data_IF_193893666593
#
_entry.id   IF_193893666593
#
_cell.length_a   1.000
_cell.length_b   1.000
_cell.length_c   1.000
_cell.angle_alpha   90.00
_cell.angle_beta   90.00
_cell.angle_gamma   90.00
#
_symmetry.space_group_name_H-M   'P 1'
#
loop_
_entity.id
_entity.type
_entity.pdbx_description
1 polymer ?
#
# COMPACT_ATOMS: atom_id res chain seq x y z
N UNK A 1 -65.27 17.77 58.33
CA UNK A 1 -66.10 19.37 57.82
C UNK A 1 -64.44 20.09 57.32
N UNK A 2 -64.98 19.90 55.78
CA UNK A 2 -63.58 21.15 55.16
C UNK A 2 -62.08 21.14 54.79
N UNK A 3 -61.47 20.86 54.15
CA UNK A 3 -61.76 21.20 52.69
C UNK A 3 -61.10 22.41 52.86
N UNK A 4 -59.73 23.01 51.56
CA UNK A 4 -59.46 24.34 50.98
C UNK A 4 -57.95 24.31 51.07
N UNK A 5 -57.75 23.26 49.32
CA UNK A 5 -56.71 24.02 48.38
C UNK A 5 -56.93 25.45 47.78
N UNK A 6 -55.89 26.11 47.32
CA UNK A 6 -56.17 26.67 45.84
C UNK A 6 -54.63 27.74 45.83
N UNK A 7 -53.52 27.61 45.00
CA UNK A 7 -52.99 28.13 43.74
C UNK A 7 -51.83 29.37 44.10
N UNK A 8 -50.69 29.26 43.63
CA UNK A 8 -50.38 30.24 42.72
C UNK A 8 -49.10 29.70 41.87
N UNK A 9 -48.99 29.03 40.98
CA UNK A 9 -48.87 29.37 39.54
C UNK A 9 -47.54 30.13 39.01
N UNK A 10 -46.65 29.51 38.11
CA UNK A 10 -45.84 29.68 36.99
C UNK A 10 -43.90 29.77 37.21
N UNK A 11 -43.53 28.61 36.58
CA UNK A 11 -42.80 28.92 35.98
C UNK A 11 -41.93 27.85 35.13
N UNK A 12 -42.64 27.46 34.02
CA UNK A 12 -42.23 26.65 32.73
C UNK A 12 -41.02 27.20 32.35
N UNK A 13 -39.19 26.09 32.60
CA UNK A 13 -37.94 26.20 31.74
C UNK A 13 -38.20 25.28 31.01
N UNK A 14 -38.01 25.08 29.80
CA UNK A 14 -37.42 24.10 29.20
C UNK A 14 -36.05 23.52 28.64
N UNK A 15 -35.77 23.03 29.77
CA UNK A 15 -34.22 22.67 29.28
C UNK A 15 -33.63 22.26 27.52
N UNK A 16 -33.78 22.94 26.51
CA UNK A 16 -33.11 22.31 25.45
C UNK A 16 -32.05 21.35 25.45
N UNK A 17 -32.07 19.96 25.45
CA UNK A 17 -31.31 18.70 25.34
C UNK A 17 -30.60 18.89 24.12
N UNK A 18 -29.71 19.76 23.14
CA UNK A 18 -29.19 19.42 22.34
C UNK A 18 -28.65 18.65 21.92
N UNK A 19 -29.28 17.29 21.33
CA UNK A 19 -28.41 16.41 20.93
C UNK A 19 -27.59 16.40 20.08
N UNK A 20 -26.74 16.56 20.04
CA UNK A 20 -25.00 16.51 18.27
C UNK A 20 -25.63 15.23 18.09
N UNK A 21 -26.16 14.90 17.35
CA UNK A 21 -26.12 14.41 15.64
C UNK A 21 -24.64 14.76 15.44
N UNK A 22 -23.40 13.69 15.67
CA UNK A 22 -21.90 14.10 14.73
C UNK A 22 -22.69 12.79 13.42
N UNK A 23 -22.91 13.59 12.53
CA UNK A 23 -23.28 12.40 11.34
C UNK A 23 -21.91 12.32 10.48
N UNK A 24 -21.20 11.03 10.83
CA UNK A 24 -20.24 10.38 9.81
C UNK A 24 -20.65 10.88 8.44
N UNK A 25 -20.10 11.65 7.75
CA UNK A 25 -19.63 11.88 6.47
C UNK A 25 -18.69 10.71 6.07
N UNK A 26 -19.48 9.72 5.27
CA UNK A 26 -19.13 8.22 4.87
C UNK A 26 -19.00 9.41 3.12
N UNK A 27 -17.87 10.08 3.25
CA UNK A 27 -17.70 10.66 1.68
C UNK A 27 -17.47 9.20 0.47
N UNK A 28 -18.68 8.65 0.00
CA UNK A 28 -18.72 7.93 -0.88
C UNK A 28 -18.19 7.88 -1.92
N UNK A 29 -17.17 7.44 -2.40
CA UNK A 29 -16.23 7.78 -3.63
C UNK A 29 -17.38 6.98 -5.01
N UNK A 30 -17.37 7.99 -5.92
CA UNK A 30 -18.31 8.30 -6.41
C UNK A 30 -17.74 6.89 -7.67
N UNK A 31 -18.69 5.93 -8.39
CA UNK A 31 -18.03 5.33 -9.65
C UNK A 31 -16.86 5.90 -10.29
N UNK A 32 -16.98 6.94 -10.87
CA UNK A 32 -16.12 7.78 -11.60
C UNK A 32 -14.84 7.80 -11.04
N UNK A 33 -14.27 7.69 -9.59
CA UNK A 33 -13.17 8.09 -8.93
C UNK A 33 -12.42 6.28 -8.98
N UNK A 34 -13.50 5.05 -9.38
CA UNK A 34 -13.07 3.41 -9.31
C UNK A 34 -12.53 3.89 -10.69
N UNK A 35 -13.39 3.99 -12.21
CA UNK A 35 -13.00 3.85 -13.25
C UNK A 35 -11.95 4.85 -13.18
N UNK A 36 -11.29 5.88 -13.28
CA UNK A 36 -10.37 7.24 -12.77
C UNK A 36 -9.17 5.94 -12.49
N UNK A 37 -9.50 5.78 -11.53
CA UNK A 37 -8.12 5.14 -10.75
C UNK A 37 -7.63 3.74 -11.71
N UNK A 38 -8.37 2.79 -12.17
CA UNK A 38 -8.30 1.78 -13.04
C UNK A 38 -7.90 1.53 -14.32
N UNK A 39 -8.48 3.14 -14.82
CA UNK A 39 -8.13 3.67 -15.87
C UNK A 39 -6.54 3.84 -16.17
N UNK A 40 -5.86 4.67 -15.09
CA UNK A 40 -4.52 5.07 -14.46
C UNK A 40 -3.52 3.72 -14.24
N UNK A 41 -4.14 2.82 -13.65
CA UNK A 41 -3.11 2.02 -13.13
C UNK A 41 -2.89 0.92 -14.31
N UNK A 42 -4.31 0.82 -15.07
CA UNK A 42 -3.94 -0.25 -16.20
C UNK A 42 -3.23 0.65 -17.43
N UNK A 43 -2.79 1.87 -17.41
CA UNK A 43 -1.62 2.69 -18.21
C UNK A 43 -0.35 2.81 -17.91
N UNK A 44 -0.47 2.17 -16.45
CA UNK A 44 1.25 2.15 -15.52
C UNK A 44 1.31 1.00 -16.13
N UNK A 45 0.70 0.13 -15.88
CA UNK A 45 0.82 -1.75 -15.69
C UNK A 45 1.41 -1.82 -17.33
N UNK A 46 0.95 -1.07 -18.07
CA UNK A 46 1.13 -1.47 -19.89
C UNK A 46 2.71 -0.52 -20.40
N UNK A 47 2.83 0.22 -19.46
CA UNK A 47 4.07 1.26 -19.73
C UNK A 47 5.67 0.10 -19.08
N UNK A 48 5.09 -0.57 -17.60
CA UNK A 48 6.12 -1.23 -16.98
C UNK A 48 6.00 -2.77 -17.50
N UNK A 49 4.99 -3.22 -18.50
CA UNK A 49 5.08 -4.57 -18.63
C UNK A 49 5.58 -4.24 -20.64
N UNK A 50 6.77 -4.92 -20.49
CA UNK A 50 7.74 -4.97 -22.03
C UNK A 50 7.90 -3.81 -22.59
N UNK A 51 8.10 -2.58 -22.13
CA UNK A 51 8.65 -1.61 -22.81
C UNK A 51 10.02 -1.75 -23.20
N UNK A 52 10.31 -1.08 -24.41
CA UNK A 52 11.73 -1.23 -24.69
C UNK A 52 12.65 -0.03 -23.24
N UNK A 53 11.97 1.10 -23.40
CA UNK A 53 12.15 1.36 -22.07
C UNK A 53 12.47 1.31 -20.98
N UNK A 54 12.03 0.27 -21.04
CA UNK A 54 12.41 -0.13 -19.31
C UNK A 54 13.52 -1.62 -19.41
N UNK A 55 13.44 -2.16 -20.45
CA UNK A 55 14.67 -2.75 -20.52
C UNK A 55 15.52 -2.33 -20.51
N UNK A 56 15.87 -0.80 -21.46
CA UNK A 56 17.08 -0.29 -21.27
C UNK A 56 17.41 0.55 -20.22
N UNK A 57 16.36 0.92 -19.12
CA UNK A 57 17.05 1.23 -17.42
C UNK A 57 17.82 0.21 -17.44
N UNK A 58 16.75 -0.99 -16.92
CA UNK A 58 17.35 -2.52 -16.43
C UNK A 58 18.61 -2.66 -17.15
N UNK A 59 18.82 -2.60 -18.08
CA UNK A 59 19.99 -2.95 -19.10
C UNK A 59 21.60 -1.81 -18.74
N UNK A 60 20.97 0.01 -18.78
CA UNK A 60 21.61 0.94 -18.68
C UNK A 60 22.70 0.09 -17.11
N UNK A 61 23.82 1.11 -16.85
CA UNK A 61 24.35 1.22 -16.17
C UNK A 61 24.11 2.73 -15.44
N UNK A 62 23.16 2.86 -15.63
CA UNK A 62 22.74 4.17 -14.25
C UNK A 62 21.95 3.97 -13.67
N UNK A 63 22.98 4.26 -12.37
CA UNK A 63 22.44 3.01 -10.44
C UNK A 63 20.84 4.24 -10.61
N UNK A 64 21.08 5.90 -10.73
CA UNK A 64 19.88 6.34 -10.89
C UNK A 64 18.66 6.05 -11.06
N UNK A 65 18.85 5.81 -12.27
CA UNK A 65 17.84 5.33 -13.57
C UNK A 65 16.65 4.13 -12.54
N UNK A 66 17.53 3.15 -12.42
CA UNK A 66 17.75 1.47 -12.58
C UNK A 66 16.65 2.06 -10.28
N UNK A 67 17.29 3.09 -10.11
CA UNK A 67 16.45 3.45 -8.81
C UNK A 67 15.20 4.02 -8.50
N UNK A 68 15.12 5.05 -9.69
CA UNK A 68 13.83 4.81 -9.95
C UNK A 68 12.69 4.40 -10.51
N UNK A 69 13.29 3.30 -11.39
CA UNK A 69 12.21 2.03 -11.61
C UNK A 69 11.90 1.12 -10.50
N UNK A 70 12.66 1.03 -9.78
CA UNK A 70 12.62 0.15 -8.08
C UNK A 70 11.73 0.72 -7.43
N UNK A 71 11.55 2.37 -7.57
CA UNK A 71 10.53 3.08 -6.96
C UNK A 71 8.86 3.19 -7.35
N UNK A 72 9.18 3.23 -8.52
CA UNK A 72 7.80 2.81 -9.56
C UNK A 72 7.10 1.42 -9.20
N UNK A 73 8.00 0.74 -9.30
CA UNK A 73 7.51 -0.57 -8.80
C UNK A 73 6.84 -0.64 -8.00
N UNK A 74 7.08 -0.50 -6.71
CA UNK A 74 6.70 -0.62 -5.01
C UNK A 74 5.60 0.74 -5.31
N UNK A 75 5.66 1.93 -5.30
CA UNK A 75 4.43 2.63 -5.71
C UNK A 75 3.52 2.41 -6.75
N UNK A 76 3.61 1.59 -7.39
CA UNK A 76 2.74 0.67 -8.39
C UNK A 76 1.82 -0.65 -7.55
N UNK A 77 2.55 -1.26 -6.38
CA UNK A 77 2.00 -2.60 -5.99
C UNK A 77 1.30 -1.17 -4.70
N UNK A 78 1.58 -0.44 -4.08
CA UNK A 78 0.76 0.32 -3.28
C UNK A 78 -0.72 0.60 -3.94
N UNK A 79 -0.06 1.41 -5.14
CA UNK A 79 -1.65 1.83 -5.85
C UNK A 79 -2.74 0.60 -5.82
N UNK A 80 -2.37 -0.77 -6.09
CA UNK A 80 -3.18 -1.81 -6.58
C UNK A 80 -4.12 -2.11 -5.15
N UNK A 81 -3.24 -2.36 -3.66
CA UNK A 81 -3.89 -2.45 -3.07
C UNK A 81 -4.71 -1.65 -2.17
N UNK A 82 -4.40 0.04 -2.94
CA UNK A 82 -5.24 0.98 -2.66
C UNK A 82 -6.76 0.85 -3.15
N UNK A 83 -6.75 0.45 -4.40
CA UNK A 83 -7.26 -0.24 -5.55
C UNK A 83 -8.47 -0.70 -5.18
N UNK A 84 -8.14 -2.20 -4.32
CA UNK A 84 -8.32 -3.34 -3.98
C UNK A 84 -9.24 -2.99 -2.69
N UNK A 85 -8.84 -1.96 -2.00
CA UNK A 85 -9.58 -1.54 -0.60
C UNK A 85 -10.27 -0.35 -0.33
N UNK A 86 -10.86 0.11 -2.12
CA UNK A 86 -11.84 1.21 -2.14
C UNK A 86 -11.58 2.48 -2.25
N UNK A 87 -10.07 2.53 -1.77
CA UNK A 87 -9.87 3.47 -1.93
C UNK A 87 -8.86 4.11 -3.30
N UNK A 88 -10.06 4.51 -4.06
CA UNK A 88 -9.50 5.34 -5.19
C UNK A 88 -9.37 6.36 -5.39
N UNK A 89 -8.94 7.33 -4.84
CA UNK A 89 -8.45 8.40 -4.55
C UNK A 89 -6.60 8.45 -4.61
N UNK A 90 -6.46 7.79 -3.01
CA UNK A 90 -4.98 7.27 -3.16
C UNK A 90 -4.94 6.47 -3.73
N UNK A 91 -5.31 4.92 -4.72
CA UNK A 91 -4.95 4.79 -5.61
C UNK A 91 -4.37 5.26 -7.21
N UNK A 92 -4.89 6.68 -7.57
CA UNK A 92 -5.23 7.73 -8.48
C UNK A 92 -4.05 8.21 -8.07
N UNK A 93 -3.24 8.81 -7.04
CA UNK A 93 -2.43 9.55 -6.64
C UNK A 93 -1.42 8.73 -6.86
N UNK A 94 -1.20 7.33 -6.29
CA UNK A 94 0.02 6.47 -6.12
C UNK A 94 0.01 6.11 -7.97
N UNK A 95 -0.50 5.75 -8.41
CA UNK A 95 -0.66 5.49 -10.23
C UNK A 95 0.07 7.09 -10.40
N UNK A 96 -0.29 8.23 -10.45
CA UNK A 96 0.28 9.49 -11.03
C UNK A 96 1.59 9.38 -10.48
N UNK A 97 2.07 9.33 -9.39
CA UNK A 97 3.42 9.21 -8.65
C UNK A 97 4.47 8.20 -9.54
N UNK A 98 3.61 7.12 -9.72
CA UNK A 98 4.31 5.96 -10.42
C UNK A 98 5.10 6.39 -11.86
N UNK A 99 3.81 7.17 -12.67
CA UNK A 99 4.54 7.47 -13.66
C UNK A 99 5.41 9.00 -13.87
N UNK A 100 5.02 9.35 -12.79
CA UNK A 100 6.17 10.96 -12.27
C UNK A 100 7.42 10.05 -12.27
N UNK A 101 8.03 8.92 -11.49
CA UNK A 101 9.06 8.31 -11.47
C UNK A 101 9.27 7.44 -12.82
N UNK A 102 8.58 7.05 -13.65
CA UNK A 102 8.77 6.22 -14.88
C UNK A 102 9.30 7.13 -15.67
N UNK A 103 9.03 8.18 -15.49
CA UNK A 103 9.23 9.27 -16.37
C UNK A 103 10.65 10.22 -16.20
N UNK A 104 10.79 9.93 -15.19
CA UNK A 104 12.26 10.35 -14.47
C UNK A 104 13.55 9.10 -14.77
N UNK A 105 13.11 8.19 -14.52
CA UNK A 105 13.59 6.77 -14.71
C UNK A 105 14.21 6.78 -16.47
N UNK A 106 13.03 7.04 -17.32
CA UNK A 106 13.13 6.99 -18.64
C UNK A 106 13.92 8.50 -19.11
N UNK A 107 13.95 9.51 -18.53
CA UNK A 107 14.66 10.84 -19.05
C UNK A 107 16.25 10.50 -18.78
N UNK A 108 16.38 9.34 -18.10
CA UNK A 108 18.30 9.46 -17.20
C UNK A 108 18.77 8.73 -18.08
N UNK A 109 18.54 7.54 -19.28
CA UNK A 109 18.87 7.32 -19.97
C UNK A 109 18.76 7.75 -21.66
N UNK A 110 17.83 8.52 -21.84
CA UNK A 110 17.66 9.43 -23.11
C UNK A 110 18.33 10.68 -23.11
N UNK A 111 19.00 10.77 -21.65
CA UNK A 111 19.61 12.27 -22.29
C UNK A 111 21.32 12.19 -22.22
N UNK A 112 21.56 12.75 -23.35
CA UNK A 112 22.95 12.86 -23.26
C UNK A 112 23.22 12.78 -21.74
N UNK A 113 24.42 12.66 -20.42
CA UNK A 113 24.57 13.31 -19.61
C UNK A 113 24.18 14.64 -19.23
N UNK A 114 23.42 14.70 -19.00
CA UNK A 114 22.38 16.46 -18.61
C UNK A 114 23.21 16.97 -16.98
N UNK A 115 23.25 17.92 -16.86
CA UNK A 115 23.88 18.40 -15.51
C UNK A 115 22.21 18.42 -14.88
N UNK A 116 22.84 17.29 -13.63
CA UNK A 116 21.26 17.25 -12.68
C UNK A 116 20.83 18.84 -12.72
N UNK A 117 19.56 18.55 -12.87
CA UNK A 117 18.95 20.34 -12.61
C UNK A 117 18.88 20.72 -10.77
N UNK A 118 19.47 22.05 -10.83
CA UNK A 118 19.12 21.96 -9.56
C UNK A 118 18.25 22.08 -8.26
N UNK A 119 16.87 22.08 -9.44
CA UNK A 119 15.59 21.70 -9.12
C UNK A 119 15.24 20.32 -8.38
N UNK A 120 15.69 19.52 -9.27
CA UNK A 120 15.41 17.35 -8.94
C UNK A 120 16.13 17.31 -7.85
N UNK A 121 17.87 17.55 -7.55
CA UNK A 121 18.10 17.28 -6.12
C UNK A 121 17.78 18.20 -4.57
N UNK A 122 17.14 19.90 -5.27
CA UNK A 122 16.51 19.98 -3.69
C UNK A 122 14.66 19.72 -3.77
N UNK A 123 14.45 19.12 -4.25
CA UNK A 123 12.91 18.24 -4.25
C UNK A 123 13.42 16.79 -3.45
N UNK A 124 14.09 16.04 -4.22
CA UNK A 124 14.78 14.80 -3.43
C UNK A 124 15.14 15.12 -1.91
N UNK A 125 15.95 16.15 -1.76
CA UNK A 125 16.77 16.72 -0.62
C UNK A 125 15.49 16.63 0.77
N UNK A 126 14.50 18.09 0.15
CA UNK A 126 12.94 18.21 0.72
C UNK A 126 12.42 16.83 1.05
N UNK A 127 12.12 15.98 0.07
CA UNK A 127 11.77 14.32 0.32
C UNK A 127 12.20 13.62 1.85
N UNK A 128 13.83 13.50 1.39
CA UNK A 128 14.57 12.91 3.09
C UNK A 128 14.22 13.91 4.20
N UNK A 129 14.38 14.80 4.05
CA UNK A 129 14.49 15.83 5.00
C UNK A 129 12.64 16.00 5.71
N UNK A 130 11.94 15.44 5.06
CA UNK A 130 10.40 15.51 5.87
C UNK A 130 9.89 14.19 6.66
N UNK A 131 11.10 12.69 5.99
CA UNK A 131 11.11 11.79 6.14
C UNK A 131 11.56 11.91 7.52
N UNK A 132 12.93 12.49 7.96
CA UNK A 132 13.68 12.63 8.70
C UNK A 132 12.86 12.75 9.25
N UNK A 133 12.42 14.28 9.41
CA UNK A 133 10.92 14.81 10.77
C UNK A 133 10.13 13.88 10.78
N UNK A 134 9.39 12.97 10.09
CA UNK A 134 8.87 11.90 10.81
C UNK A 134 9.16 11.33 11.72
N UNK A 135 10.30 10.82 11.38
CA UNK A 135 11.29 9.33 12.31
C UNK A 135 11.54 10.22 13.38
N UNK A 136 11.91 11.40 13.43
CA UNK A 136 12.72 12.07 14.83
C UNK A 136 11.38 11.91 16.10
N UNK A 137 10.48 12.14 15.66
CA UNK A 137 8.82 12.07 16.25
C UNK A 137 8.74 10.89 16.66
N UNK A 138 10.02 9.69 16.54
CA UNK A 138 9.53 8.42 16.78
C UNK A 138 10.75 7.60 17.49
N UNK A 139 11.58 8.59 18.72
CA UNK A 139 12.74 8.06 18.75
C UNK A 139 12.47 6.79 19.73
N UNK A 140 11.82 6.56 20.12
CA UNK A 140 11.60 5.29 20.99
C UNK A 140 11.99 3.78 20.13
N UNK A 141 12.11 3.85 18.83
CA UNK A 141 11.82 2.77 17.90
C UNK A 141 13.25 2.38 17.80
N UNK A 142 13.69 0.92 17.87
CA UNK A 142 14.80 0.48 17.70
C UNK A 142 15.06 0.73 16.44
N UNK A 143 16.25 0.97 15.97
CA UNK A 143 17.44 1.18 15.03
C UNK A 143 16.88 2.76 14.14
N UNK A 144 15.70 3.69 15.03
CA UNK A 144 15.51 4.81 13.86
C UNK A 144 17.01 5.98 14.11
N UNK A 145 17.50 6.03 15.06
CA UNK A 145 18.70 7.02 15.71
C UNK A 145 19.90 6.53 14.96
N UNK A 146 20.33 5.32 14.25
CA UNK A 146 20.97 4.68 13.74
C UNK A 146 21.14 4.89 12.48
N UNK A 147 19.41 4.84 11.38
CA UNK A 147 19.43 4.88 10.32
C UNK A 147 18.92 6.70 10.30
N UNK A 148 18.99 7.57 11.04
CA UNK A 148 19.12 8.96 10.90
C UNK A 148 20.35 9.21 10.63
N UNK A 149 20.95 8.55 11.65
CA UNK A 149 22.63 8.98 11.69
C UNK A 149 23.45 8.59 9.76
N UNK A 150 23.45 7.60 9.79
CA UNK A 150 23.51 7.02 7.94
C UNK A 150 22.99 7.92 7.40
N UNK A 151 22.15 8.71 7.22
CA UNK A 151 21.25 8.89 6.28
C UNK A 151 21.64 10.62 5.75
N UNK A 152 21.87 11.10 7.37
CA UNK A 152 22.28 12.32 7.77
C UNK A 152 23.98 12.53 7.03
N UNK A 153 24.77 11.24 7.37
CA UNK A 153 25.87 11.60 6.53
C UNK A 153 26.04 11.29 4.97
N UNK A 154 25.04 10.48 4.48
CA UNK A 154 24.72 10.43 2.68
C UNK A 154 24.06 12.26 2.21
N UNK A 155 23.27 13.03 3.31
CA UNK A 155 23.29 14.22 2.57
C UNK A 155 24.15 15.05 2.90
N UNK A 156 25.26 15.00 3.39
CA UNK A 156 26.44 15.69 3.97
C UNK A 156 27.60 15.72 3.08
N UNK A 157 27.44 14.05 2.01
CA UNK A 157 28.31 13.52 1.51
C UNK A 157 27.95 14.09 -0.26
N UNK A 158 26.80 13.94 -0.38
CA UNK A 158 25.83 14.72 -1.37
C UNK A 158 26.04 15.94 -1.77
N UNK A 159 25.56 16.88 -0.85
CA UNK A 159 25.92 18.11 -0.45
C UNK A 159 27.42 17.93 -0.88
N UNK A 160 28.79 17.84 -0.32
CA UNK A 160 30.19 18.01 -0.69
C UNK A 160 30.34 17.18 -2.33
N UNK A 161 29.36 16.55 -2.93
CA UNK A 161 29.88 16.09 -3.88
C UNK A 161 29.21 17.42 -5.03
N UNK A 162 28.28 18.11 -4.72
CA UNK A 162 27.54 18.65 -5.17
C UNK A 162 28.48 20.31 -5.43
N UNK A 163 29.08 20.67 -4.33
CA UNK A 163 30.33 21.41 -4.34
C UNK A 163 31.09 21.45 -5.06
N UNK A 164 31.42 20.08 -5.24
CA UNK A 164 32.43 19.44 -6.10
C UNK A 164 32.35 19.40 -7.82
N UNK A 165 31.46 19.99 -8.08
CA UNK A 165 30.71 19.95 -9.18
C UNK A 165 30.62 18.41 -10.18
N UNK A 166 30.32 17.50 -8.63
CA UNK A 166 29.79 16.01 -8.76
C UNK A 166 28.41 15.65 -9.05
N UNK A 167 27.42 17.10 -9.46
CA UNK A 167 26.48 17.25 -9.28
C UNK A 167 25.47 15.75 -10.03
N UNK A 168 25.95 14.70 -10.32
CA UNK A 168 25.38 13.79 -10.94
C UNK A 168 25.51 12.47 -9.73
N UNK A 169 26.83 12.24 -9.33
CA UNK A 169 27.14 11.21 -8.29
C UNK A 169 26.37 12.22 -7.16
N UNK A 170 26.21 13.45 -6.56
CA UNK A 170 25.72 13.99 -5.71
C UNK A 170 24.16 13.69 -5.60
N UNK A 171 23.10 13.57 -7.02
CA UNK A 171 22.03 12.94 -7.08
C UNK A 171 22.22 11.88 -6.80
N UNK A 172 23.02 10.75 -7.34
CA UNK A 172 22.94 9.17 -7.26
C UNK A 172 23.09 8.84 -4.93
N UNK A 173 23.81 9.89 -4.41
CA UNK A 173 23.98 9.50 -3.25
C UNK A 173 22.68 9.90 -3.03
N UNK A 174 21.96 10.99 -2.57
CA UNK A 174 20.80 11.23 -2.29
C UNK A 174 19.73 10.06 -2.34
N UNK A 175 19.28 9.29 -4.25
CA UNK A 175 18.28 8.28 -3.73
C UNK A 175 18.88 7.00 -3.36
N UNK A 176 20.14 6.41 -2.97
CA UNK A 176 20.51 5.61 -2.04
C UNK A 176 19.86 5.71 -0.72
N UNK A 177 20.21 7.47 0.20
CA UNK A 177 19.66 7.84 0.74
C UNK A 177 18.31 7.65 1.12
N UNK A 178 17.40 8.30 -0.28
CA UNK A 178 15.94 8.12 -0.06
C UNK A 178 15.63 6.76 0.24
N UNK A 179 16.16 5.70 -0.79
CA UNK A 179 15.51 4.48 -0.81
C UNK A 179 15.97 3.49 0.67
N UNK A 180 16.96 4.21 1.06
CA UNK A 180 17.45 3.00 2.47
C UNK A 180 16.14 3.40 3.37
N UNK A 181 16.10 5.14 3.43
CA UNK A 181 14.98 5.62 4.47
C UNK A 181 13.62 4.94 4.19
N UNK A 182 12.86 5.01 2.78
CA UNK A 182 12.06 4.38 2.33
C UNK A 182 12.10 3.03 2.85
N UNK A 183 12.88 2.21 2.58
CA UNK A 183 13.06 0.77 2.56
C UNK A 183 13.12 0.59 4.69
N UNK A 184 13.48 1.18 5.33
CA UNK A 184 13.59 1.46 6.51
C UNK A 184 11.98 1.17 7.08
N UNK A 185 11.23 2.76 6.81
CA UNK A 185 10.24 3.03 7.59
C UNK A 185 9.18 1.85 6.40
N UNK A 186 9.44 1.14 5.76
CA UNK A 186 8.35 -0.05 5.47
C UNK A 186 9.12 -1.21 6.34
N UNK A 187 10.15 -1.51 6.58
CA UNK A 187 10.74 -2.20 7.65
C UNK A 187 10.02 -1.99 9.17
N UNK A 188 9.61 -0.59 9.18
CA UNK A 188 9.54 -0.39 10.51
C UNK A 188 7.62 -0.40 11.01
N UNK A 189 6.92 -0.37 9.34
CA UNK A 189 5.73 -0.66 9.20
C UNK A 189 5.26 -2.19 8.96
N UNK A 190 6.11 -2.66 8.24
CA UNK A 190 5.84 -4.41 8.36
C UNK A 190 6.34 -4.81 9.64
N UNK A 191 7.30 -4.66 10.93
CA UNK A 191 7.04 -4.91 12.21
C UNK A 191 6.18 -3.67 13.04
N UNK A 192 5.33 -3.06 12.64
CA UNK A 192 4.56 -2.27 13.08
C UNK A 192 2.89 -2.83 12.10
N UNK A 193 2.97 -4.07 12.24
CA UNK A 193 1.97 -4.44 10.97
C UNK A 193 0.64 -4.13 11.71
N UNK A 194 0.20 -2.51 11.31
CA UNK A 194 -1.04 -2.36 11.62
C UNK A 194 -2.01 -3.74 11.28
N UNK A 195 -2.40 -4.31 12.27
CA UNK A 195 -3.72 -5.23 11.99
C UNK A 195 -4.85 -4.29 11.73
N UNK A 196 -5.13 -3.96 10.66
CA UNK A 196 -6.15 -2.87 10.17
C UNK A 196 -7.11 -4.50 10.78
N UNK A 197 -7.89 -4.28 11.86
CA UNK A 197 -9.01 -4.46 12.36
C UNK A 197 -10.57 -4.57 11.40
N UNK A 198 -10.18 -5.34 10.86
CA UNK A 198 -11.45 -5.54 10.05
C UNK A 198 -12.68 -5.29 11.42
N UNK A 199 -13.32 -4.61 11.01
CA UNK A 199 -14.49 -4.23 11.98
C UNK A 199 -15.15 -4.85 11.06
N UNK A 200 -16.09 -6.13 11.01
CA UNK A 200 -17.32 -6.58 10.77
C UNK A 200 -18.37 -6.30 11.54
N UNK A 201 -19.84 -6.22 10.69
CA UNK A 201 -20.90 -5.33 11.07
C UNK A 201 -21.50 -6.83 11.50
N UNK A 202 -21.19 -7.89 10.88
CA UNK A 202 -21.75 -9.55 11.43
C UNK A 202 -20.96 -10.04 10.92
N UNK A 203 -21.29 -11.78 11.58
CA UNK A 203 -20.71 -12.81 10.50
C UNK A 203 -20.59 -13.20 9.33
N UNK A 204 -21.93 -12.59 8.78
CA UNK A 204 -22.50 -12.58 7.62
C UNK A 204 -21.06 -11.59 6.45
N UNK A 205 -20.80 -10.69 6.68
CA UNK A 205 -20.14 -9.38 6.34
C UNK A 205 -18.65 -10.26 6.15
N UNK A 206 -18.42 -10.80 7.35
CA UNK A 206 -16.96 -10.93 7.21
C UNK A 206 -16.52 -12.68 6.38
N UNK A 207 -17.56 -13.63 6.35
CA UNK A 207 -17.53 -14.94 5.60
C UNK A 207 -17.94 -14.22 3.96
N UNK A 208 -18.47 -13.31 3.72
CA UNK A 208 -18.29 -12.52 2.04
C UNK A 208 -17.06 -12.07 1.66
N UNK A 209 -16.75 -11.11 2.74
CA UNK A 209 -15.08 -10.40 2.65
C UNK A 209 -13.87 -11.64 2.72
N UNK A 210 -14.03 -12.75 3.46
CA UNK A 210 -13.15 -14.06 3.22
C UNK A 210 -13.10 -14.53 1.77
N UNK A 211 -14.58 -14.87 1.46
CA UNK A 211 -14.66 -15.35 0.13
C UNK A 211 -13.77 -14.65 -1.05
N UNK A 212 -14.13 -13.12 -0.94
CA UNK A 212 -13.80 -12.16 -1.73
C UNK A 212 -12.17 -12.03 -2.24
N UNK A 213 -11.51 -12.33 -0.62
CA UNK A 213 -10.17 -12.56 -0.68
C UNK A 213 -9.90 -13.78 -1.46
N UNK A 214 -10.52 -14.83 -1.25
CA UNK A 214 -10.12 -16.55 -1.50
C UNK A 214 -10.05 -16.19 -2.85
N UNK A 215 -11.40 -15.52 -3.76
CA UNK A 215 -11.36 -15.49 -4.90
C UNK A 215 -9.97 -14.65 -5.45
N UNK A 216 -9.61 -13.58 -4.36
CA UNK A 216 -8.16 -12.72 -5.31
C UNK A 216 -7.48 -13.42 -6.18
N UNK A 217 -7.03 -14.26 -3.99
CA UNK A 217 -5.43 -14.89 -4.72
C UNK A 217 -6.02 -16.30 -5.70
N UNK A 218 -6.93 -16.66 -5.81
CA UNK A 218 -6.90 -17.74 -7.24
C UNK A 218 -6.46 -16.85 -8.59
N UNK A 219 -7.69 -15.78 -8.74
CA UNK A 219 -6.97 -15.01 -9.59
C UNK A 219 -5.64 -14.66 -10.11
N UNK A 220 -4.87 -13.90 -8.84
CA UNK A 220 -3.38 -14.25 -8.97
C UNK A 220 -2.77 -15.33 -9.14
N UNK A 221 -3.28 -16.45 -8.75
CA UNK A 221 -2.18 -17.77 -8.89
C UNK A 221 -2.43 -17.84 -10.50
N UNK A 222 -3.22 -17.57 -10.96
CA UNK A 222 -4.01 -17.82 -12.72
C UNK A 222 -2.90 -17.04 -13.58
N UNK A 223 -2.97 -16.07 -12.88
CA UNK A 223 -2.25 -14.66 -13.33
C UNK A 223 -0.53 -15.00 -13.60
N UNK A 224 -0.13 -15.54 -12.92
CA UNK A 224 0.79 -15.81 -12.55
C UNK A 224 1.66 -17.13 -12.95
N UNK A 225 0.18 -18.29 -13.38
CA UNK A 225 0.66 -19.26 -14.04
C UNK A 225 1.21 -18.88 -15.56
N UNK A 226 -0.26 -17.85 -15.86
CA UNK A 226 -0.22 -18.16 -17.16
C UNK A 226 0.97 -16.82 -18.03
N UNK A 227 1.48 -15.98 -16.75
CA UNK A 227 2.84 -15.42 -17.03
C UNK A 227 4.53 -16.07 -17.52
N UNK A 228 4.01 -17.23 -17.47
CA UNK A 228 5.32 -18.31 -17.54
C UNK A 228 6.37 -17.96 -16.35
N UNK A 229 6.15 -16.90 -15.27
CA UNK A 229 7.25 -16.87 -13.95
C UNK A 229 7.34 -18.00 -13.01
N UNK A 230 6.86 -18.78 -13.29
CA UNK A 230 6.54 -19.84 -12.54
C UNK A 230 8.35 -20.81 -12.38
N UNK A 231 8.91 -20.36 -11.36
CA UNK A 231 10.11 -21.10 -10.77
C UNK A 231 9.70 -22.53 -9.99
N UNK A 232 8.65 -22.67 -9.92
CA UNK A 232 8.30 -23.36 -8.63
C UNK A 232 8.09 -25.24 -8.97
N UNK A 233 8.64 -25.93 -7.55
CA UNK A 233 7.55 -27.06 -7.92
C UNK A 233 6.28 -27.68 -8.03
N UNK A 234 5.44 -27.65 -9.30
CA UNK A 234 4.18 -27.55 -9.26
C UNK A 234 3.58 -28.64 -8.43
N UNK A 235 4.02 -29.48 -7.92
CA UNK A 235 3.74 -30.49 -6.83
C UNK A 235 2.80 -29.91 -5.66
N UNK A 236 4.04 -28.81 -5.21
CA UNK A 236 3.61 -28.54 -3.44
C UNK A 236 2.41 -27.42 -3.82
N UNK A 237 2.59 -26.57 -5.29
CA UNK A 237 1.28 -25.54 -5.36
C UNK A 237 0.29 -26.23 -5.82
N UNK A 238 0.12 -27.45 -6.67
CA UNK A 238 -1.08 -28.09 -6.41
C UNK A 238 -1.43 -29.15 -4.97
N UNK A 239 -0.71 -29.16 -4.17
CA UNK A 239 -1.19 -29.74 -2.89
C UNK A 239 -1.72 -28.58 -2.01
N UNK A 240 -1.32 -27.69 -1.82
CA UNK A 240 -1.76 -26.20 -1.63
C UNK A 240 -3.28 -26.03 -1.64
N UNK A 241 -3.38 -26.13 -3.01
CA UNK A 241 -4.49 -25.75 -3.68
C UNK A 241 -5.65 -27.13 -3.72
N UNK A 242 -5.31 -28.15 -3.59
CA UNK A 242 -6.33 -28.92 -2.94
C UNK A 242 -6.59 -28.94 -1.88
N UNK A 243 -5.91 -28.30 -0.23
CA UNK A 243 -6.19 -28.54 0.82
C UNK A 243 -6.63 -26.91 1.03
N UNK A 244 -6.63 -25.60 -0.12
CA UNK A 244 -7.42 -24.75 -0.02
C UNK A 244 -8.79 -24.79 -0.26
N UNK A 245 -9.01 -25.85 -1.56
CA UNK A 245 -10.27 -26.31 -1.87
C UNK A 245 -11.34 -26.93 -1.09
N UNK A 246 -10.76 -28.29 -0.45
CA UNK A 246 -11.05 -28.59 1.01
C UNK A 246 -11.47 -28.09 1.91
N UNK A 247 -11.07 -27.14 2.39
CA UNK A 247 -11.47 -26.11 3.55
C UNK A 247 -12.56 -25.28 2.55
N UNK A 248 -12.49 -24.79 1.44
CA UNK A 248 -13.84 -24.13 1.41
C UNK A 248 -14.64 -24.99 0.86
N UNK A 249 -14.60 -25.93 0.65
CA UNK A 249 -15.97 -26.85 0.48
C UNK A 249 -16.61 -27.37 2.15
N UNK A 250 -15.54 -27.54 3.03
CA UNK A 250 -16.19 -27.04 4.48
C UNK A 250 -16.44 -25.82 4.74
N UNK A 251 -16.26 -24.69 4.70
CA UNK A 251 -17.03 -23.58 4.76
C UNK A 251 -18.08 -23.35 4.28
N UNK A 252 -18.38 -24.23 2.82
CA UNK A 252 -19.53 -23.82 2.63
C UNK A 252 -20.92 -24.98 3.22
N UNK A 253 -20.15 -26.15 3.32
CA UNK A 253 -21.02 -26.64 4.19
C UNK A 253 -21.36 -26.22 5.81
N UNK A 254 -20.62 -25.31 6.09
CA UNK A 254 -21.03 -25.06 7.48
C UNK A 254 -21.74 -23.37 7.66
N UNK A 255 -21.56 -22.84 6.18
CA UNK A 255 -22.18 -22.02 6.20
C UNK A 255 -23.90 -22.28 5.52
N UNK A 256 -24.08 -23.25 5.23
CA UNK A 256 -25.25 -24.04 4.85
C UNK A 256 -26.16 -24.39 5.40
N UNK A 257 -25.29 -24.93 6.97
CA UNK A 257 -25.65 -25.31 8.37
C UNK A 257 -26.05 -24.25 9.05
N UNK A 258 -25.65 -23.11 8.73
CA UNK A 258 -25.75 -22.08 9.89
C UNK A 258 -24.52 -21.69 10.69
N UNK A 259 -23.78 -21.91 10.64
CA UNK A 259 -22.40 -22.18 11.20
C UNK A 259 -21.50 -21.72 10.81
N UNK A 260 -21.99 -19.89 10.74
CA UNK A 260 -21.04 -19.03 10.10
C UNK A 260 -19.89 -19.03 11.20
N UNK A 261 -19.56 -18.99 12.10
CA UNK A 261 -18.29 -18.44 12.74
C UNK A 261 -17.07 -19.98 12.11
N UNK A 262 -17.85 -21.28 12.28
CA UNK A 262 -17.00 -22.87 11.41
C UNK A 262 -16.27 -22.24 9.89
N UNK A 263 -17.75 -21.49 9.25
CA UNK A 263 -17.47 -21.69 7.55
C UNK A 263 -16.56 -20.19 7.64
N UNK A 264 -16.43 -19.33 8.55
CA UNK A 264 -15.07 -18.17 8.59
C UNK A 264 -13.91 -18.85 9.04
N UNK A 265 -13.52 -19.69 9.78
CA UNK A 265 -12.47 -20.15 10.18
C UNK A 265 -11.83 -20.84 9.16
N UNK A 266 -13.18 -21.70 8.44
CA UNK A 266 -12.69 -22.71 7.27
C UNK A 266 -12.18 -21.79 5.90
N UNK A 267 -12.77 -20.76 5.81
CA UNK A 267 -12.37 -19.95 4.75
C UNK A 267 -10.98 -19.48 5.02
N UNK A 268 -10.68 -18.64 6.24
CA UNK A 268 -9.05 -18.50 6.45
C UNK A 268 -8.03 -19.13 6.26
N UNK A 269 -8.37 -20.78 6.75
CA UNK A 269 -7.69 -21.86 6.47
C UNK A 269 -7.47 -22.24 5.32
N UNK A 270 -8.40 -22.02 4.34
CA UNK A 270 -8.74 -21.91 3.24
C UNK A 270 -7.34 -20.29 2.33
N UNK A 271 -7.46 -19.09 2.42
CA UNK A 271 -6.39 -18.25 2.58
C UNK A 271 -5.03 -18.12 2.62
N UNK A 272 -4.99 -18.81 4.06
CA UNK A 272 -3.38 -19.40 4.45
C UNK A 272 -2.88 -20.18 3.31
N UNK A 273 -3.60 -21.39 2.92
CA UNK A 273 -3.08 -22.18 2.33
C UNK A 273 -2.47 -21.35 0.76
N UNK A 274 -4.00 -20.91 0.20
CA UNK A 274 -3.34 -19.90 -1.28
C UNK A 274 -2.09 -18.97 -0.80
N UNK A 275 -1.99 -18.15 0.27
CA UNK A 275 -0.94 -17.71 0.12
C UNK A 275 0.24 -18.22 0.15
N UNK A 276 0.52 -19.73 0.69
CA UNK A 276 1.64 -20.22 1.04
C UNK A 276 2.19 -20.73 -0.43
N UNK A 277 0.93 -21.00 -1.32
CA UNK A 277 0.74 -21.47 -2.63
C UNK A 277 1.59 -20.37 -3.84
N UNK A 278 1.12 -19.07 -3.71
CA UNK A 278 1.24 -17.66 -4.04
C UNK A 278 3.04 -17.27 -3.60
N UNK A 279 2.92 -17.54 -2.55
CA UNK A 279 4.79 -17.19 -2.41
C UNK A 279 5.59 -18.42 -2.55
N UNK A 280 5.00 -20.00 -3.39
CA UNK A 280 6.00 -20.77 -3.19
C UNK A 280 5.64 -20.98 -5.06
N UNK A 281 4.54 -19.73 -5.78
CA UNK A 281 4.47 -19.19 -7.01
C UNK A 281 5.79 -17.92 -7.31
N UNK A 282 6.34 -17.45 -6.13
CA UNK A 282 6.90 -16.50 -5.77
C UNK A 282 6.15 -15.06 -5.88
N UNK A 283 4.75 -14.94 -5.86
CA UNK A 283 3.81 -13.84 -5.38
C UNK A 283 3.80 -13.66 -3.67
N UNK A 284 4.36 -12.30 -3.45
CA UNK A 284 3.89 -11.85 -2.07
C UNK A 284 2.70 -11.73 -2.01
N UNK A 285 2.19 -11.91 -1.25
CA UNK A 285 0.58 -11.68 -0.19
C UNK A 285 0.81 -11.78 1.14
N UNK A 286 -0.03 -10.12 1.54
CA UNK A 286 -0.16 -10.00 3.41
C UNK A 286 -0.86 -10.98 3.79
#
# INVERSE_FOLDING_TARGET
MFSGSITLRWLLLPLLAGALTVSAVHIAATDNDEAAARQKLQLVQSMMQGSEKIQAIEQSDNGGAKSLLSMARQTMHAAEIQLELGAYKQAAQLANETLRLLSGATGRITQKPQQVTSGEYLALRESILAFIGSLENQPSTPGVQERLAQVQEQLDLAQQQRASGEGLKAQETLYLAYNSLVNFISELRDKQTVVHSLNFTSPSEEYEYELRRLKSYQALLQMTRSSGKSTASDDKISEYLKLAETKRAQALSFAESGQMEQAIDSLEGAAKEMSRALRTAGVMVP
#
